data_IF_447863231230
#
_entry.id   IF_447863231230
#
_cell.length_a   1.000
_cell.length_b   1.000
_cell.length_c   1.000
_cell.angle_alpha   90.00
_cell.angle_beta   90.00
_cell.angle_gamma   90.00
#
_symmetry.space_group_name_H-M   'P 1'
#
loop_
_entity.id
_entity.type
_entity.pdbx_description
1 polymer ?
#
# COMPACT_ATOMS: atom_id res chain seq x y z
N UNK A 1 -64.74 5.36 2.80
CA UNK A 1 -63.78 5.57 3.76
C UNK A 1 -62.15 5.93 2.70
N UNK A 2 -62.10 7.50 2.88
CA UNK A 2 -60.96 8.12 2.52
C UNK A 2 -59.71 7.02 2.55
N UNK A 3 -59.11 7.15 1.69
CA UNK A 3 -57.79 6.28 1.90
C UNK A 3 -56.69 7.95 1.40
N UNK A 4 -56.49 8.68 2.71
CA UNK A 4 -55.75 9.50 2.48
C UNK A 4 -54.52 9.08 1.54
N UNK A 5 -53.86 9.24 0.43
CA UNK A 5 -52.07 9.10 0.13
C UNK A 5 -51.78 10.39 0.83
N UNK A 6 -50.62 9.30 1.55
CA UNK A 6 -49.58 10.08 2.17
C UNK A 6 -48.54 10.52 0.95
N UNK A 7 -48.13 12.09 0.91
CA UNK A 7 -47.34 12.07 -0.12
C UNK A 7 -46.08 12.38 0.16
N UNK A 8 -45.29 11.41 -0.15
CA UNK A 8 -44.08 11.41 -0.20
C UNK A 8 -42.92 10.50 -1.28
N UNK A 9 -41.90 11.19 -1.51
CA UNK A 9 -41.05 11.14 -2.32
C UNK A 9 -40.85 9.24 -2.29
N UNK A 10 -40.30 8.80 -3.42
CA UNK A 10 -39.73 7.45 -3.03
C UNK A 10 -38.83 6.90 -4.31
N UNK A 11 -38.13 7.08 -3.81
CA UNK A 11 -36.56 6.60 -4.45
C UNK A 11 -36.53 4.74 -5.31
N UNK A 12 -36.04 5.11 -6.44
CA UNK A 12 -36.25 4.19 -6.98
C UNK A 12 -34.96 4.19 -8.08
N UNK A 13 -34.22 3.01 -7.75
CA UNK A 13 -32.61 3.09 -8.32
C UNK A 13 -32.74 2.02 -9.31
N UNK A 14 -32.03 2.59 -10.82
CA UNK A 14 -31.88 1.41 -11.84
C UNK A 14 -30.94 -0.34 -11.03
N UNK A 15 -30.30 0.10 -10.68
CA UNK A 15 -29.71 -1.11 -9.98
C UNK A 15 -28.79 -0.79 -8.49
N UNK A 16 -28.63 -1.91 -7.42
CA UNK A 16 -28.30 -1.26 -5.99
C UNK A 16 -26.53 -1.30 -6.41
N UNK A 17 -25.93 -2.25 -7.09
CA UNK A 17 -24.57 -2.60 -7.28
C UNK A 17 -23.87 -2.63 -8.64
N UNK A 18 -22.87 -1.79 -8.97
CA UNK A 18 -21.88 -1.56 -10.42
C UNK A 18 -20.99 -3.29 -10.01
N UNK A 19 -20.75 -4.14 -10.59
CA UNK A 19 -19.42 -4.60 -10.63
C UNK A 19 -18.63 -3.87 -12.11
N UNK A 20 -17.28 -3.55 -11.79
CA UNK A 20 -16.48 -2.90 -12.71
C UNK A 20 -15.48 -4.15 -13.54
N UNK A 21 -15.69 -5.44 -12.74
CA UNK A 21 -15.01 -6.75 -13.24
C UNK A 21 -13.54 -6.21 -13.19
N UNK A 22 -12.25 -6.98 -13.85
CA UNK A 22 -10.90 -6.36 -13.74
C UNK A 22 -10.22 -5.51 -14.54
N UNK A 23 -10.37 -4.88 -13.82
CA UNK A 23 -9.33 -3.63 -15.35
C UNK A 23 -7.81 -3.32 -14.09
N UNK A 24 -6.99 -2.54 -15.09
CA UNK A 24 -5.36 -2.35 -14.61
C UNK A 24 -5.60 -1.23 -13.72
N UNK A 25 -5.26 -0.93 -12.94
CA UNK A 25 -4.46 0.28 -12.30
C UNK A 25 -4.00 1.18 -13.20
N UNK A 26 -3.44 1.00 -14.58
CA UNK A 26 -3.23 2.42 -15.06
C UNK A 26 -4.32 2.71 -16.25
N UNK A 27 -5.43 1.92 -15.74
CA UNK A 27 -6.58 2.30 -16.51
C UNK A 27 -7.22 4.13 -15.75
N UNK A 28 -6.96 4.36 -14.77
CA UNK A 28 -6.92 5.38 -13.89
C UNK A 28 -8.51 5.12 -12.80
N UNK A 29 -9.16 6.36 -13.17
CA UNK A 29 -10.43 6.29 -12.06
C UNK A 29 -11.66 5.86 -13.26
N UNK A 30 -12.12 4.95 -12.24
CA UNK A 30 -13.15 4.08 -13.00
C UNK A 30 -14.91 5.29 -12.70
N UNK A 31 -15.94 5.24 -13.96
CA UNK A 31 -16.66 5.60 -12.70
C UNK A 31 -18.02 5.31 -13.28
N UNK A 32 -18.93 5.45 -12.15
CA UNK A 32 -20.59 4.83 -13.03
C UNK A 32 -21.34 5.36 -12.51
N UNK A 33 -22.40 5.45 -13.52
CA UNK A 33 -23.68 6.45 -12.88
C UNK A 33 -25.08 5.98 -12.60
N UNK A 34 -25.69 5.26 -11.32
CA UNK A 34 -26.68 5.06 -10.83
C UNK A 34 -27.33 5.94 -11.13
N UNK A 35 -28.64 5.44 -11.84
CA UNK A 35 -30.33 6.20 -12.10
C UNK A 35 -30.54 5.93 -11.52
N UNK A 36 -31.50 7.21 -10.61
CA UNK A 36 -32.55 7.38 -9.59
C UNK A 36 -33.23 8.13 -10.15
N UNK A 37 -35.11 7.32 -10.32
CA UNK A 37 -36.00 7.48 -10.61
C UNK A 37 -37.07 8.18 -9.74
N UNK A 38 -37.94 9.18 -9.26
CA UNK A 38 -38.78 9.39 -8.13
C UNK A 38 -39.88 8.69 -8.80
N UNK A 39 -40.51 7.66 -7.91
CA UNK A 39 -41.43 7.02 -8.28
C UNK A 39 -42.88 7.44 -7.33
N UNK A 40 -42.29 8.42 -6.64
CA UNK A 40 -43.38 9.30 -5.82
C UNK A 40 -44.14 10.27 -6.25
N UNK A 41 -44.79 11.06 -5.52
CA UNK A 41 -45.59 12.16 -5.73
C UNK A 41 -45.38 13.69 -5.37
N UNK A 42 -44.58 13.97 -4.58
CA UNK A 42 -43.50 15.05 -4.20
C UNK A 42 -42.00 14.81 -4.44
N UNK A 43 -41.30 16.21 -4.38
CA UNK A 43 -39.89 15.85 -5.02
C UNK A 43 -39.01 15.50 -4.24
N UNK A 44 -38.21 14.68 -4.81
CA UNK A 44 -37.08 13.59 -4.03
C UNK A 44 -35.84 14.82 -4.03
N UNK A 45 -35.32 14.56 -2.68
CA UNK A 45 -33.85 15.39 -2.54
C UNK A 45 -33.11 14.41 -2.04
N UNK A 46 -31.54 14.08 -2.74
CA UNK A 46 -30.86 13.54 -2.62
C UNK A 46 -30.07 14.58 -1.18
N UNK A 47 -29.93 14.28 -0.07
CA UNK A 47 -29.26 15.26 0.74
C UNK A 47 -27.73 15.30 1.03
N UNK A 48 -27.50 13.97 1.04
CA UNK A 48 -26.20 14.13 1.49
C UNK A 48 -25.99 12.33 0.76
N UNK A 49 -24.67 11.94 0.17
CA UNK A 49 -23.77 10.74 -0.11
C UNK A 49 -22.74 10.41 1.03
N UNK A 50 -22.41 9.57 1.52
CA UNK A 50 -21.18 9.41 2.33
C UNK A 50 -20.81 7.57 1.71
N UNK A 51 -19.32 7.88 1.24
CA UNK A 51 -18.82 6.86 0.85
C UNK A 51 -18.02 6.33 1.98
N UNK A 52 -17.65 4.81 1.76
CA UNK A 52 -16.96 3.90 3.15
C UNK A 52 -15.69 3.90 2.78
N UNK A 53 -15.02 4.88 2.15
CA UNK A 53 -13.47 5.33 1.80
C UNK A 53 -13.01 6.49 1.17
N UNK A 54 -11.93 7.14 1.60
CA UNK A 54 -11.79 8.29 0.76
C UNK A 54 -11.27 7.72 -0.93
N UNK A 55 -11.39 6.80 -0.87
CA UNK A 55 -10.97 5.93 -2.50
C UNK A 55 -12.10 6.08 -3.63
N UNK A 56 -13.47 6.57 -3.15
CA UNK A 56 -14.53 6.92 -3.66
C UNK A 56 -15.34 8.12 -3.28
N UNK A 57 -15.27 8.69 -4.42
CA UNK A 57 -15.95 10.16 -4.62
C UNK A 57 -17.23 10.52 -4.83
N UNK A 58 -18.51 10.36 -4.09
CA UNK A 58 -19.86 10.82 -5.14
C UNK A 58 -19.71 12.16 -5.82
N UNK A 59 -20.71 12.29 -6.70
CA UNK A 59 -21.17 13.59 -7.63
C UNK A 59 -22.85 12.98 -7.59
N UNK A 60 -23.66 13.78 -7.38
CA UNK A 60 -25.03 13.39 -7.42
C UNK A 60 -25.66 15.20 -8.09
N UNK A 61 -27.00 14.71 -8.32
CA UNK A 61 -28.23 15.74 -8.96
C UNK A 61 -28.28 16.36 -7.55
N UNK A 62 -28.17 17.74 -7.66
CA UNK A 62 -28.49 18.67 -6.29
C UNK A 62 -29.91 18.98 -6.68
N UNK A 63 -30.08 19.17 -7.46
CA UNK A 63 -31.67 20.04 -7.85
C UNK A 63 -32.71 18.53 -7.32
N UNK A 64 -33.78 19.34 -6.26
CA UNK A 64 -35.09 18.21 -6.31
C UNK A 64 -35.55 17.18 -7.65
N UNK A 65 -35.61 16.14 -7.79
CA UNK A 65 -36.04 15.45 -8.35
C UNK A 65 -37.51 15.36 -8.78
N UNK A 66 -38.10 15.33 -9.46
CA UNK A 66 -39.62 15.89 -9.28
C UNK A 66 -39.99 14.45 -9.67
N UNK A 67 -41.58 14.42 -9.49
CA UNK A 67 -42.31 13.14 -9.57
C UNK A 67 -42.38 12.54 -11.23
N UNK A 68 -41.49 11.37 -11.23
CA UNK A 68 -41.60 10.77 -12.51
C UNK A 68 -40.46 11.28 -13.37
N UNK A 69 -39.55 11.96 -12.72
CA UNK A 69 -38.23 12.56 -13.19
C UNK A 69 -36.97 11.84 -12.82
N UNK A 70 -35.91 11.92 -13.57
CA UNK A 70 -34.83 10.99 -12.90
C UNK A 70 -33.61 12.09 -12.55
N UNK A 71 -32.70 11.62 -12.09
CA UNK A 71 -31.07 12.04 -11.54
C UNK A 71 -30.32 11.01 -11.48
N UNK A 72 -29.15 11.61 -11.11
CA UNK A 72 -28.04 10.25 -10.92
C UNK A 72 -27.52 10.20 -10.00
N UNK A 73 -26.20 9.47 -9.65
CA UNK A 73 -25.23 8.89 -8.53
C UNK A 73 -24.46 9.36 -9.06
N UNK A 74 -23.02 9.71 -9.19
CA UNK A 74 -22.03 9.17 -9.94
C UNK A 74 -21.33 8.38 -9.29
N UNK A 75 -20.53 7.76 -8.90
CA UNK A 75 -19.65 7.09 -7.92
C UNK A 75 -18.32 6.64 -8.73
N UNK A 76 -17.14 7.46 -8.02
CA UNK A 76 -15.91 7.62 -8.63
C UNK A 76 -15.12 6.66 -8.08
N UNK A 77 -14.28 5.92 -8.43
CA UNK A 77 -13.53 5.26 -7.53
C UNK A 77 -11.82 4.90 -8.25
N UNK A 78 -11.20 5.34 -7.56
CA UNK A 78 -9.28 5.95 -7.60
C UNK A 78 -8.71 4.49 -7.35
N UNK A 79 -8.07 3.38 -8.41
CA UNK A 79 -7.60 2.49 -8.31
C UNK A 79 -6.19 2.86 -7.76
N UNK A 80 -5.25 3.73 -8.18
CA UNK A 80 -3.90 4.15 -7.44
C UNK A 80 -3.74 3.36 -6.38
N UNK A 81 -2.74 3.13 -6.30
CA UNK A 81 -1.92 2.06 -4.97
C UNK A 81 -3.06 1.30 -4.57
N UNK A 82 -3.86 0.66 -5.09
CA UNK A 82 -5.10 -0.49 -4.39
C UNK A 82 -4.89 -1.32 -5.11
N UNK A 83 -4.02 -2.37 -5.64
CA UNK A 83 -3.84 -3.46 -6.00
C UNK A 83 -4.96 -4.59 -5.34
N UNK A 84 -5.95 -5.50 -6.01
CA UNK A 84 -6.63 -6.06 -5.43
C UNK A 84 -7.86 -5.80 -5.56
N UNK A 85 -9.04 -7.12 -5.30
CA UNK A 85 -10.61 -7.06 -5.07
C UNK A 85 -10.71 -5.86 -4.07
N UNK A 86 -11.60 -5.35 -4.24
CA UNK A 86 -12.88 -4.05 -3.83
C UNK A 86 -14.38 -4.31 -3.65
N UNK A 87 -14.74 -3.96 -2.47
CA UNK A 87 -16.13 -3.71 -2.66
C UNK A 87 -16.47 -2.18 -1.00
N UNK A 88 -17.10 -1.28 -1.88
CA UNK A 88 -16.89 -0.20 -1.49
C UNK A 88 -18.73 0.44 -1.31
N UNK A 89 -19.19 1.08 -0.44
CA UNK A 89 -20.32 1.17 -0.36
C UNK A 89 -20.44 2.48 -0.39
N UNK A 90 -21.58 3.64 -0.99
CA UNK A 90 -22.36 4.92 -0.88
C UNK A 90 -23.40 4.91 0.13
N UNK A 91 -23.72 5.58 0.95
CA UNK A 91 -24.93 5.49 1.85
C UNK A 91 -25.55 6.59 1.37
N UNK A 92 -26.40 6.60 1.03
CA UNK A 92 -27.24 8.00 0.01
C UNK A 92 -28.40 8.10 1.24
N UNK A 93 -28.21 9.14 1.62
CA UNK A 93 -29.29 10.09 2.57
C UNK A 93 -30.86 10.99 1.32
N UNK A 94 -31.74 10.53 1.75
CA UNK A 94 -32.95 11.60 0.77
C UNK A 94 -33.62 11.62 2.04
N UNK A 95 -34.88 12.56 1.16
CA UNK A 95 -36.40 12.57 1.92
C UNK A 95 -36.98 11.96 2.26
N UNK A 96 -36.71 10.60 1.18
CA UNK A 96 -37.64 9.53 1.02
C UNK A 96 -37.79 8.58 2.17
N UNK A 97 -38.69 7.35 2.14
CA UNK A 97 -38.60 6.13 2.82
C UNK A 97 -38.13 4.81 2.40
N UNK A 98 -37.28 4.28 2.66
CA UNK A 98 -36.19 4.19 3.92
C UNK A 98 -35.41 5.79 3.28
N UNK A 99 -34.95 6.30 4.62
CA UNK A 99 -34.44 7.76 4.38
C UNK A 99 -33.01 7.24 3.40
N UNK A 100 -32.47 6.55 3.94
CA UNK A 100 -31.10 5.76 3.72
C UNK A 100 -31.25 4.79 2.12
N UNK A 101 -30.43 4.81 1.64
CA UNK A 101 -30.18 3.66 0.39
C UNK A 101 -28.49 3.34 0.23
N UNK A 102 -28.40 2.33 0.32
CA UNK A 102 -27.19 1.64 0.18
C UNK A 102 -26.77 1.72 -1.32
N UNK A 103 -25.70 2.05 -2.15
CA UNK A 103 -25.25 1.17 -3.29
C UNK A 103 -24.14 0.81 -2.93
N UNK A 104 -23.50 0.04 -4.15
CA UNK A 104 -22.47 -0.71 -4.28
C UNK A 104 -21.32 -0.64 -5.47
N UNK A 105 -20.13 -0.51 -5.23
CA UNK A 105 -19.49 -0.90 -6.54
C UNK A 105 -17.84 -1.81 -6.00
N UNK A 106 -18.15 -2.66 -7.14
CA UNK A 106 -17.02 -3.81 -6.16
C UNK A 106 -16.22 -3.73 -7.79
N UNK A 107 -15.19 -4.79 -7.71
CA UNK A 107 -14.24 -4.74 -9.48
C UNK A 107 -12.98 -5.50 -8.60
N UNK A 108 -11.96 -5.43 -9.50
CA UNK A 108 -10.89 -6.30 -8.83
C UNK A 108 -9.41 -5.26 -9.97
N UNK A 109 -8.67 -4.43 -9.24
CA UNK A 109 -7.64 -3.75 -9.77
C UNK A 109 -6.33 -4.92 -10.32
N UNK A 110 -6.11 -4.61 -11.55
CA UNK A 110 -4.63 -5.53 -11.59
C UNK A 110 -3.54 -4.67 -11.21
N UNK A 111 -2.39 -5.11 -10.53
CA UNK A 111 -1.37 -3.91 -10.12
C UNK A 111 -0.90 -3.52 -11.17
N UNK A 112 -0.11 -2.41 -11.64
CA UNK A 112 0.76 -2.29 -12.46
C UNK A 112 1.96 -2.32 -12.35
N UNK A 113 2.71 -2.38 -12.99
CA UNK A 113 4.33 -2.74 -12.73
C UNK A 113 5.03 -2.12 -11.87
N UNK A 114 5.71 -2.26 -11.34
CA UNK A 114 6.45 -0.92 -10.19
C UNK A 114 7.39 -0.58 -11.00
N UNK A 115 8.60 1.00 -10.63
CA UNK A 115 9.27 1.36 -11.72
C UNK A 115 10.34 0.63 -10.21
N UNK A 116 11.83 0.85 -10.93
CA UNK A 116 13.11 1.03 -10.37
C UNK A 116 13.05 1.76 -8.93
N UNK A 117 12.47 2.98 -8.98
CA UNK A 117 12.59 3.85 -8.13
C UNK A 117 11.62 3.50 -7.03
N UNK A 118 10.54 3.05 -6.95
CA UNK A 118 9.21 2.62 -6.51
C UNK A 118 9.98 1.34 -5.37
N UNK A 119 10.93 0.83 -6.44
CA UNK A 119 11.13 -1.05 -6.04
C UNK A 119 11.96 -0.69 -4.91
N UNK A 120 12.91 0.20 -5.45
CA UNK A 120 14.36 0.29 -4.67
C UNK A 120 14.56 1.74 -4.63
N UNK A 121 14.31 2.47 -3.18
CA UNK A 121 13.62 3.63 -2.79
C UNK A 121 14.84 4.16 -2.31
N UNK A 122 15.38 3.42 -1.78
CA UNK A 122 16.95 3.96 -1.45
C UNK A 122 17.99 4.30 -2.21
N UNK A 123 18.27 5.63 -2.63
CA UNK A 123 19.29 5.95 -3.00
C UNK A 123 20.98 5.72 -2.44
N UNK A 124 22.13 4.88 -3.06
CA UNK A 124 23.14 4.78 -1.56
C UNK A 124 24.34 6.20 -2.10
N UNK A 125 24.42 6.63 -3.19
CA UNK A 125 25.27 7.72 -3.65
C UNK A 125 24.32 8.90 -4.25
N UNK A 126 25.23 9.90 -4.57
CA UNK A 126 24.50 11.68 -4.90
C UNK A 126 24.13 11.23 -6.35
N UNK A 127 24.90 10.54 -7.26
CA UNK A 127 24.85 10.25 -8.34
C UNK A 127 23.36 8.95 -8.60
N UNK A 128 22.82 8.56 -7.55
CA UNK A 128 22.22 7.13 -7.49
C UNK A 128 22.44 6.45 -8.55
N UNK A 129 23.68 6.42 -8.75
CA UNK A 129 23.81 4.89 -9.63
C UNK A 129 23.95 3.50 -8.62
N UNK A 130 23.46 3.26 -7.26
CA UNK A 130 23.37 2.05 -6.67
C UNK A 130 22.07 2.34 -5.82
N UNK A 131 21.21 1.68 -5.64
CA UNK A 131 19.94 1.88 -5.29
C UNK A 131 19.43 0.29 -3.90
N UNK A 132 18.92 0.90 -2.78
CA UNK A 132 18.70 -0.33 -1.95
C UNK A 132 17.46 0.11 -2.25
N UNK A 133 16.51 -1.55 -1.92
CA UNK A 133 15.37 -1.46 -1.49
C UNK A 133 14.60 -0.38 0.10
N UNK A 134 15.58 -0.65 0.53
CA UNK A 134 15.39 0.04 1.96
C UNK A 134 17.22 0.51 2.69
N UNK A 135 17.39 1.39 3.43
CA UNK A 135 18.53 1.40 4.40
C UNK A 135 18.41 0.63 5.28
N UNK A 136 17.92 -0.24 5.94
CA UNK A 136 17.75 -0.75 6.50
C UNK A 136 17.94 -2.27 6.63
N UNK A 137 17.94 -3.05 7.49
CA UNK A 137 17.95 -4.49 7.44
C UNK A 137 18.21 -4.54 8.86
N UNK A 138 16.84 -5.55 9.00
CA UNK A 138 16.11 -6.17 10.51
C UNK A 138 16.44 -7.10 10.81
N UNK A 139 16.53 -7.85 11.83
CA UNK A 139 16.83 -8.99 12.40
C UNK A 139 15.92 -8.97 13.61
N UNK A 140 14.97 -9.46 13.42
CA UNK A 140 13.76 -9.85 14.69
C UNK A 140 13.90 -10.89 14.82
N UNK A 141 14.00 -11.14 16.60
CA UNK A 141 14.00 -12.18 17.43
C UNK A 141 15.53 -13.34 17.34
N UNK A 142 15.94 -12.84 17.06
CA UNK A 142 17.59 -13.15 16.93
C UNK A 142 17.94 -13.83 18.49
N UNK A 143 17.91 -15.07 18.90
CA UNK A 143 18.40 -15.76 19.87
C UNK A 143 19.96 -15.60 20.00
N UNK A 144 20.29 -15.51 21.54
CA UNK A 144 22.02 -14.84 21.89
C UNK A 144 22.40 -16.69 21.47
N UNK A 145 22.25 -17.80 21.42
CA UNK A 145 22.86 -18.74 20.76
C UNK A 145 22.75 -19.08 19.27
N UNK A 146 22.44 -18.17 18.66
CA UNK A 146 22.37 -18.30 16.66
C UNK A 146 22.48 -17.38 16.19
N UNK A 147 22.98 -17.43 15.12
CA UNK A 147 23.02 -16.69 13.78
C UNK A 147 22.01 -16.70 12.98
N UNK A 148 21.44 -15.86 12.52
CA UNK A 148 20.52 -14.51 11.45
C UNK A 148 20.95 -14.57 9.92
N UNK A 149 20.68 -15.23 9.21
CA UNK A 149 20.82 -14.28 7.99
C UNK A 149 19.53 -13.15 7.04
N UNK A 150 19.51 -12.36 6.90
CA UNK A 150 18.72 -11.60 6.27
C UNK A 150 19.17 -11.33 4.91
N UNK A 151 18.68 -11.08 3.38
CA UNK A 151 18.73 -10.68 2.41
C UNK A 151 18.13 -9.08 2.24
N UNK A 152 18.76 -8.32 1.55
CA UNK A 152 18.02 -7.06 0.87
C UNK A 152 18.32 -7.01 -1.01
N UNK A 153 17.41 -6.42 -1.34
CA UNK A 153 17.74 -6.27 -2.61
C UNK A 153 18.31 -5.33 -2.98
N UNK A 154 19.14 -4.84 -3.98
CA UNK A 154 19.45 -4.15 -4.55
C UNK A 154 19.98 -4.08 -5.69
N UNK A 155 20.12 -2.96 -6.40
CA UNK A 155 19.77 -2.80 -8.08
C UNK A 155 21.42 -1.69 -8.61
N UNK A 156 21.91 -1.95 -9.45
CA UNK A 156 23.14 -0.92 -10.59
C UNK A 156 22.03 -0.17 -11.65
N UNK A 157 21.95 1.42 -11.26
CA UNK A 157 21.14 2.11 -12.10
C UNK A 157 22.10 3.06 -13.03
N UNK A 158 23.38 2.92 -12.97
CA UNK A 158 24.40 3.59 -13.79
C UNK A 158 24.70 2.37 -15.07
N UNK A 159 25.01 3.32 -15.56
CA UNK A 159 25.68 2.34 -16.64
C UNK A 159 27.32 1.97 -17.30
N UNK A 160 27.40 1.94 -15.28
CA UNK A 160 29.38 1.23 -15.66
C UNK A 160 28.87 -0.13 -14.65
N UNK A 161 29.42 -0.84 -14.18
CA UNK A 161 29.83 -1.80 -13.25
C UNK A 161 30.12 -1.28 -11.86
N UNK A 162 29.59 -1.76 -10.85
CA UNK A 162 29.75 -1.02 -9.65
C UNK A 162 30.23 -2.18 -8.73
N UNK A 163 31.49 -1.91 -8.10
CA UNK A 163 31.87 -3.15 -7.00
C UNK A 163 30.91 -2.10 -5.51
N UNK A 164 30.15 -3.43 -4.78
CA UNK A 164 29.99 -2.56 -3.56
C UNK A 164 30.48 -3.40 -2.07
N UNK A 165 31.02 -2.50 -1.09
CA UNK A 165 31.91 -3.27 0.06
C UNK A 165 31.03 -2.48 0.84
N UNK A 166 31.18 -2.71 2.58
CA UNK A 166 30.71 -2.15 3.78
C UNK A 166 32.65 -1.60 4.90
N UNK A 167 31.87 -0.57 5.12
CA UNK A 167 33.09 -0.16 6.45
C UNK A 167 32.56 -0.34 7.80
N UNK A 168 33.07 -0.15 8.17
CA UNK A 168 32.60 0.19 10.21
C UNK A 168 31.75 -0.75 10.51
N UNK A 169 31.68 -2.06 10.16
CA UNK A 169 31.49 -3.75 10.22
C UNK A 169 31.08 -4.07 11.37
N UNK A 170 30.74 -4.10 12.35
CA UNK A 170 30.60 -4.77 13.73
C UNK A 170 30.95 -6.07 13.64
N UNK A 171 31.86 -6.76 14.95
CA UNK A 171 32.66 -8.11 14.86
C UNK A 171 30.93 -8.82 14.89
N UNK A 172 30.28 -8.57 15.07
CA UNK A 172 28.95 -9.43 15.60
C UNK A 172 28.12 -9.31 14.05
N UNK A 173 28.56 -8.42 12.88
CA UNK A 173 27.76 -8.43 12.13
C UNK A 173 28.87 -8.92 10.71
N UNK A 174 28.36 -9.36 9.75
CA UNK A 174 28.61 -9.25 8.19
C UNK A 174 28.09 -9.24 7.13
N UNK A 175 28.08 -8.40 6.19
CA UNK A 175 27.39 -7.94 5.19
C UNK A 175 28.60 -7.73 3.97
N UNK A 176 27.80 -8.94 2.48
CA UNK A 176 28.61 -8.84 1.46
C UNK A 176 26.96 -8.59 0.27
N UNK A 177 27.80 -8.25 -1.04
CA UNK A 177 27.17 -8.23 -2.00
C UNK A 177 27.28 -8.89 -2.89
N UNK A 178 26.05 -9.76 -3.31
CA UNK A 178 26.04 -11.36 -4.16
C UNK A 178 25.64 -10.45 -5.55
N UNK A 179 25.77 -10.49 -6.72
CA UNK A 179 27.40 -10.44 -6.80
C UNK A 179 28.15 -9.07 -6.23
N UNK A 180 29.66 -9.18 -5.70
CA UNK A 180 29.69 -8.50 -5.07
C UNK A 180 30.18 -6.65 -6.55
N UNK A 181 30.03 -7.69 -7.45
CA UNK A 181 29.92 -6.30 -8.65
C UNK A 181 28.99 -6.66 -9.88
N UNK A 182 28.22 -5.74 -9.50
CA UNK A 182 26.80 -5.35 -10.55
C UNK A 182 27.18 -4.78 -11.52
N UNK A 183 26.82 -5.79 -12.47
CA UNK A 183 26.80 -4.56 -13.93
C UNK A 183 25.56 -3.96 -13.90
N UNK A 184 25.54 -2.88 -15.39
CA UNK A 184 24.70 -2.65 -15.58
C UNK A 184 23.47 -2.50 -15.48
N UNK A 185 22.15 -2.07 -14.63
CA UNK A 185 20.68 -2.46 -14.58
C UNK A 185 20.64 -4.01 -14.22
N UNK A 186 21.82 -4.33 -13.39
CA UNK A 186 22.30 -5.81 -12.63
C UNK A 186 21.27 -5.47 -11.20
N UNK A 187 20.58 -6.17 -11.07
CA UNK A 187 20.06 -7.06 -9.77
C UNK A 187 20.56 -7.52 -8.82
N UNK A 188 21.29 -7.45 -7.51
CA UNK A 188 22.11 -8.32 -6.82
C UNK A 188 21.15 -8.09 -5.44
N UNK A 189 21.60 -9.38 -4.56
CA UNK A 189 21.88 -9.20 -2.56
C UNK A 189 22.56 -8.51 -2.02
N UNK A 190 21.88 -7.63 -0.84
CA UNK A 190 22.86 -7.70 0.37
C UNK A 190 22.80 -8.93 1.08
N UNK A 191 23.74 -9.46 1.49
CA UNK A 191 23.70 -10.91 2.40
C UNK A 191 24.07 -10.28 3.51
N UNK A 192 23.26 -10.15 4.76
CA UNK A 192 23.44 -9.85 6.46
C UNK A 192 23.37 -10.83 7.02
N UNK A 193 24.61 -11.32 7.88
CA UNK A 193 24.68 -12.72 8.72
C UNK A 193 24.92 -11.73 10.11
N UNK A 194 23.95 -12.33 11.26
CA UNK A 194 24.00 -11.36 12.44
C UNK A 194 24.42 -11.92 13.25
N UNK A 195 25.59 -12.66 13.57
CA UNK A 195 26.03 -13.41 15.14
C UNK A 195 25.96 -12.92 16.40
N UNK A 196 24.70 -13.41 17.16
CA UNK A 196 24.08 -12.67 18.32
C UNK A 196 25.16 -13.69 19.15
N UNK A 197 26.11 -14.63 19.12
CA UNK A 197 27.07 -15.41 20.34
C UNK A 197 28.45 -14.07 20.78
N UNK A 198 28.57 -13.03 19.25
CA UNK A 198 29.56 -11.99 20.18
C UNK A 198 29.05 -10.52 19.58
N UNK A 199 27.40 -10.70 20.44
CA UNK A 199 27.29 -8.88 21.00
C UNK A 199 26.75 -9.80 22.32
N UNK A 200 27.23 -8.90 23.29
CA UNK A 200 26.59 -8.82 24.15
C UNK A 200 25.36 -8.37 24.64
N UNK A 201 24.83 -7.27 24.13
CA UNK A 201 23.63 -6.43 24.19
C UNK A 201 22.47 -7.24 24.34
N UNK A 202 21.57 -6.87 25.01
CA UNK A 202 20.03 -7.69 25.12
C UNK A 202 18.71 -6.54 24.64
N UNK A 203 17.77 -6.67 23.70
CA UNK A 203 16.87 -6.13 23.67
C UNK A 203 16.46 -5.72 21.96
N UNK A 204 16.77 -4.48 22.14
CA UNK A 204 17.15 -3.30 20.51
C UNK A 204 18.40 -3.32 21.11
N UNK A 205 18.92 -3.55 19.61
CA UNK A 205 20.29 -2.76 19.31
C UNK A 205 20.03 -2.51 17.73
N UNK A 206 20.72 -1.23 17.57
CA UNK A 206 21.22 -0.81 16.16
C UNK A 206 22.88 -0.45 15.90
N UNK A 207 23.17 -0.83 14.70
CA UNK A 207 24.26 -0.43 14.43
C UNK A 207 24.31 0.58 12.74
N UNK A 208 25.10 1.21 12.61
CA UNK A 208 25.43 1.62 11.47
C UNK A 208 26.53 1.20 10.82
N UNK A 209 26.64 1.10 9.53
CA UNK A 209 27.56 0.56 8.53
C UNK A 209 27.69 2.09 7.77
N UNK A 210 29.01 1.64 6.83
CA UNK A 210 29.41 2.50 5.58
C UNK A 210 28.92 1.92 4.64
N UNK A 211 28.70 2.36 3.20
CA UNK A 211 28.88 1.63 1.60
C UNK A 211 29.14 2.34 1.58
N UNK A 212 30.63 1.60 0.29
CA UNK A 212 31.84 1.08 -0.13
C UNK A 212 31.43 1.78 -1.45
N UNK A 213 31.20 2.47 -2.81
CA UNK A 213 31.29 1.93 -4.35
C UNK A 213 32.54 2.23 -4.96
N UNK A 214 32.96 1.50 -4.89
CA UNK A 214 34.20 1.39 -6.44
C UNK A 214 35.79 1.66 -5.59
N UNK A 215 35.42 0.86 -4.19
CA UNK A 215 36.56 1.62 -3.10
C UNK A 215 36.32 3.05 -2.29
N UNK A 216 35.24 3.91 -2.56
CA UNK A 216 34.96 5.08 -2.15
C UNK A 216 33.77 5.36 -1.38
N UNK A 217 34.45 5.34 0.10
CA UNK A 217 33.44 5.36 0.95
C UNK A 217 31.98 6.57 0.48
N UNK A 218 30.91 6.02 0.89
CA UNK A 218 29.85 6.78 0.48
C UNK A 218 29.61 7.49 2.07
N UNK A 219 29.90 9.04 2.16
CA UNK A 219 29.84 9.33 3.39
C UNK A 219 28.48 10.22 3.85
N UNK A 220 27.69 10.16 2.80
CA UNK A 220 26.10 10.51 3.03
C UNK A 220 24.90 9.54 3.74
N UNK A 221 25.90 7.95 3.00
CA UNK A 221 24.77 7.22 2.91
C UNK A 221 25.21 6.21 4.31
N UNK A 222 24.60 6.08 5.18
CA UNK A 222 24.28 5.04 6.31
C UNK A 222 23.20 3.74 5.76
N UNK A 223 24.04 2.52 6.20
CA UNK A 223 23.07 1.38 6.15
C UNK A 223 22.84 1.13 7.46
N UNK A 224 21.55 0.83 7.98
CA UNK A 224 21.31 0.71 9.53
C UNK A 224 20.97 -0.81 9.54
N UNK A 225 21.38 -1.47 10.70
CA UNK A 225 21.18 -2.51 11.05
C UNK A 225 20.60 -2.85 12.70
N UNK A 226 19.76 -3.59 12.53
CA UNK A 226 18.82 -3.60 13.93
C UNK A 226 18.80 -4.69 14.20
N UNK A 227 19.02 -5.61 15.24
CA UNK A 227 18.30 -6.84 16.04
C UNK A 227 17.87 -6.80 16.94
N UNK A 228 16.71 -7.27 17.26
CA UNK A 228 16.15 -7.46 18.55
C UNK A 228 16.65 -9.10 19.25
N UNK A 229 17.30 -8.97 20.21
CA UNK A 229 18.33 -10.40 21.16
C UNK A 229 17.41 -10.42 21.96
N UNK A 230 16.68 -11.57 21.95
CA UNK A 230 15.94 -12.55 22.64
C UNK A 230 16.42 -13.52 23.38
N UNK A 231 16.40 -14.38 24.88
CA UNK A 231 16.48 -15.17 25.55
C UNK A 231 16.04 -16.64 24.67
N UNK A 232 16.49 -17.71 25.14
CA UNK A 232 16.49 -19.16 24.26
C UNK A 232 15.65 -20.28 25.25
N UNK A 233 14.18 -19.73 25.93
CA UNK A 233 13.99 -20.88 26.17
C UNK A 233 13.44 -22.35 25.92
N UNK A 234 13.70 -22.35 25.01
CA UNK A 234 13.78 -23.57 24.62
C UNK A 234 14.33 -25.13 25.31
N UNK A 235 15.59 -24.85 25.50
CA UNK A 235 16.27 -25.42 26.70
C UNK A 235 15.60 -25.31 28.34
N UNK A 236 14.77 -24.79 28.66
CA UNK A 236 13.94 -25.03 30.14
C UNK A 236 13.53 -26.01 30.12
N UNK A 237 13.89 -26.83 31.01
CA UNK A 237 12.98 -27.85 31.04
C UNK A 237 12.03 -28.04 31.59
N UNK A 238 10.85 -28.56 31.02
CA UNK A 238 9.41 -28.22 32.29
C UNK A 238 9.40 -29.24 33.22
N UNK A 239 10.20 -28.81 34.29
CA UNK A 239 10.07 -29.35 35.48
C UNK A 239 8.71 -29.28 36.35
#
# INVERSE_FOLDING_TARGET
MSVSLVAQPVMKVSEQSHDFGKFKEEAGRQSYDFIVTNTGNTPLVIQNIVASCGCTTPEWTREPIAPGKEGKIKAIYDPKDRPGAFNKTLSVYTNAKPEVAVLVIKGEVIPREKTVEELFTYPVDSAKAVRFESNHLAFTNVKKTEKKIRVMPIINTSNKPVKIGFEMVPAHLSLKANPETLKPGQKGLIEGTYDATKNNSWGNVSDMVKVVLNGVTQNTSYYYISANLVEDFSKLSKE
#
